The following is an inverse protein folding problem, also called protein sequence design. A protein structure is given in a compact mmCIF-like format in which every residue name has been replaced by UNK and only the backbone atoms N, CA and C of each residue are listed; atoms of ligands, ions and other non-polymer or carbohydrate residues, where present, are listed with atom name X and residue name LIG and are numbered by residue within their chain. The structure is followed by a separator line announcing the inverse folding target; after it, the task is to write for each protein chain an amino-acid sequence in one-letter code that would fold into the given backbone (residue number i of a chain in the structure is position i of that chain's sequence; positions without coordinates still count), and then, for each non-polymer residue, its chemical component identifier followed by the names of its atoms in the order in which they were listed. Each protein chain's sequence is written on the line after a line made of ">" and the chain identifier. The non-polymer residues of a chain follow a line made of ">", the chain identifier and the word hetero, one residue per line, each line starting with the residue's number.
data_IF_398275028207
#
_entry.id   IF_398275028207
#
_cell.length_a   1.000
_cell.length_b   1.000
_cell.length_c   1.000
_cell.angle_alpha   90.00
_cell.angle_beta   90.00
_cell.angle_gamma   90.00
#
_symmetry.space_group_name_H-M   'P 1'
#
loop_
_entity.id
_entity.type
_entity.pdbx_description
1 polymer ?
#
# COMPACT_ATOMS: atom_id res chain seq x y z
N UNK A 1 16.29 -7.37 18.87
CA UNK A 1 16.55 -5.64 18.02
C UNK A 1 16.22 -5.59 16.75
N UNK A 2 15.20 -4.73 16.58
CA UNK A 2 14.50 -4.77 15.33
C UNK A 2 15.74 -3.39 14.89
N UNK A 3 16.79 -3.99 13.67
CA UNK A 3 17.15 -2.69 13.03
C UNK A 3 16.31 -1.98 11.84
N UNK A 4 16.03 -0.59 12.24
CA UNK A 4 15.35 0.18 11.68
C UNK A 4 16.21 0.24 10.29
N UNK A 5 15.67 -0.43 8.98
CA UNK A 5 16.72 -0.42 7.79
C UNK A 5 16.28 0.73 7.42
N UNK A 6 16.85 2.19 7.19
CA UNK A 6 16.09 3.22 6.29
C UNK A 6 17.81 3.15 5.17
N UNK A 7 17.77 2.54 4.50
CA UNK A 7 18.05 2.64 2.96
C UNK A 7 17.30 3.65 2.13
N UNK A 8 17.76 4.68 2.65
CA UNK A 8 17.70 5.62 1.29
C UNK A 8 18.40 5.52 0.24
N UNK A 9 17.49 5.68 -0.88
CA UNK A 9 18.71 5.76 -2.83
C UNK A 9 19.63 6.20 -1.92
N UNK A 10 20.68 5.34 -2.34
CA UNK A 10 22.01 6.14 -2.17
C UNK A 10 22.56 6.62 -3.72
N UNK A 11 21.99 6.75 -4.89
CA UNK A 11 21.82 7.15 -6.36
C UNK A 11 22.29 6.18 -6.97
N UNK A 12 22.93 4.77 -6.73
CA UNK A 12 23.07 3.44 -7.40
C UNK A 12 21.81 3.25 -8.60
N UNK A 13 22.90 3.63 -9.72
CA UNK A 13 21.74 3.68 -10.85
C UNK A 13 20.73 2.24 -11.15
N UNK A 14 21.02 1.36 -10.71
CA UNK A 14 21.03 -0.23 -11.15
C UNK A 14 19.66 -0.68 -10.30
N UNK A 15 19.17 0.90 -9.15
CA UNK A 15 18.06 0.13 -8.43
C UNK A 15 16.74 0.90 -8.23
N UNK A 16 16.00 0.88 -9.63
CA UNK A 16 15.24 1.65 -9.49
C UNK A 16 13.62 1.16 -9.45
N UNK A 17 13.50 -0.38 -9.31
CA UNK A 17 12.31 -0.89 -8.99
C UNK A 17 12.12 -0.86 -7.02
N UNK A 18 11.23 -0.28 -6.27
CA UNK A 18 10.89 -0.34 -4.97
C UNK A 18 9.19 -0.72 -4.55
N UNK A 19 9.68 -1.80 -3.29
CA UNK A 19 8.30 -2.03 -2.57
C UNK A 19 8.63 -0.98 -1.78
N UNK A 20 7.14 -0.53 -1.31
CA UNK A 20 7.04 0.46 -0.15
C UNK A 20 5.67 -0.35 0.84
N UNK A 21 5.71 0.42 2.09
CA UNK A 21 4.63 -0.28 3.09
C UNK A 21 4.08 0.90 3.02
N UNK A 22 2.71 1.23 3.13
CA UNK A 22 1.93 2.23 3.42
C UNK A 22 1.24 1.73 5.11
N UNK A 23 0.99 2.82 6.06
CA UNK A 23 0.20 2.92 7.11
C UNK A 23 -1.29 4.10 6.45
N UNK A 24 -2.28 3.56 6.58
CA UNK A 24 -3.48 3.93 5.82
C UNK A 24 -4.47 4.44 7.33
N UNK A 25 -5.56 5.57 7.07
CA UNK A 25 -6.05 5.91 7.96
C UNK A 25 -7.34 5.17 7.79
N UNK A 26 -7.84 4.71 9.08
CA UNK A 26 -8.85 3.73 9.25
C UNK A 26 -10.06 4.71 9.15
N UNK A 27 -11.40 5.16 8.26
CA UNK A 27 -11.97 6.00 8.03
C UNK A 27 -13.28 5.15 7.85
N UNK A 28 -14.51 5.18 8.43
CA UNK A 28 -16.29 4.56 8.45
C UNK A 28 -16.68 5.25 6.68
N UNK A 29 -16.60 4.36 6.09
CA UNK A 29 -17.36 4.85 4.76
C UNK A 29 -18.31 3.71 4.26
N UNK A 30 -19.34 4.60 3.19
CA UNK A 30 -19.98 3.45 2.66
C UNK A 30 -19.99 2.93 1.54
N UNK A 31 -20.76 1.71 1.25
CA UNK A 31 -20.45 0.86 -0.02
C UNK A 31 -20.96 2.06 -1.27
N UNK A 32 -22.06 2.48 -0.77
CA UNK A 32 -22.65 3.74 -1.57
C UNK A 32 -21.50 5.43 -2.04
N UNK A 33 -20.74 5.86 -0.96
CA UNK A 33 -19.51 6.65 -0.90
C UNK A 33 -18.76 6.05 -2.19
N UNK A 34 -18.38 4.39 -1.41
CA UNK A 34 -17.24 4.32 -2.63
C UNK A 34 -17.33 4.04 -3.80
N UNK A 35 -19.13 3.71 -4.21
CA UNK A 35 -19.03 3.63 -5.85
C UNK A 35 -19.03 4.65 -6.19
N UNK A 36 -19.51 5.63 -5.74
CA UNK A 36 -19.65 7.24 -6.18
C UNK A 36 -18.28 7.71 -6.65
N UNK A 37 -17.23 7.53 -5.54
CA UNK A 37 -16.03 8.22 -5.61
C UNK A 37 -14.85 7.19 -6.73
N UNK A 38 -14.97 6.25 -6.37
CA UNK A 38 -14.40 5.10 -7.41
C UNK A 38 -15.22 5.10 -8.80
N UNK A 39 -16.22 5.44 -9.29
CA UNK A 39 -16.92 5.38 -10.23
C UNK A 39 -17.11 3.54 -10.50
N UNK A 40 -17.20 3.16 -9.50
CA UNK A 40 -18.09 1.76 -9.62
C UNK A 40 -19.34 1.19 -10.19
N UNK A 41 -19.47 0.49 -10.51
CA UNK A 41 -20.83 0.13 -11.25
C UNK A 41 -21.74 -1.03 -9.87
N UNK A 42 -20.24 -1.86 -8.93
CA UNK A 42 -20.97 -2.89 -7.99
C UNK A 42 -19.97 -2.69 -7.31
N UNK A 43 -20.58 -3.44 -5.52
CA UNK A 43 -19.93 -3.07 -3.92
C UNK A 43 -18.60 -3.79 -4.61
N UNK A 44 -17.97 -3.97 -3.60
CA UNK A 44 -16.47 -3.88 -2.83
C UNK A 44 -16.22 -4.99 -2.05
N UNK A 45 -15.49 -6.22 -2.16
CA UNK A 45 -15.86 -6.89 -0.52
C UNK A 45 -14.50 -6.14 0.32
N UNK A 46 -13.59 -5.61 -0.19
CA UNK A 46 -12.63 -5.27 1.04
C UNK A 46 -12.78 -3.87 1.42
N UNK A 47 -14.22 -3.18 1.43
CA UNK A 47 -14.20 -1.98 2.17
C UNK A 47 -14.85 -2.43 3.68
N UNK A 48 -16.09 -4.02 3.50
CA UNK A 48 -16.22 -4.58 5.08
C UNK A 48 -14.81 -4.36 5.44
N UNK A 49 -13.84 -5.68 5.38
CA UNK A 49 -12.56 -6.34 5.66
C UNK A 49 -11.99 -5.65 6.39
N UNK A 50 -11.61 -4.33 5.52
CA UNK A 50 -11.07 -3.05 6.21
C UNK A 50 -11.75 -2.33 7.22
N UNK A 51 -12.59 -1.67 7.30
CA UNK A 51 -13.26 -1.68 8.72
C UNK A 51 -13.62 -2.00 9.60
N UNK A 52 -13.48 -3.92 9.27
CA UNK A 52 -13.30 -4.81 10.86
C UNK A 52 -12.20 -4.46 11.55
N UNK A 53 -11.10 -4.09 10.77
CA UNK A 53 -9.70 -4.06 10.85
C UNK A 53 -9.20 -2.73 12.10
N UNK A 54 -8.23 -3.09 12.47
CA UNK A 54 -7.81 -1.58 13.94
C UNK A 54 -6.48 -1.12 12.72
N UNK A 55 -5.75 -1.44 11.82
CA UNK A 55 -4.91 -1.07 10.93
C UNK A 55 -5.15 -0.91 9.85
N UNK A 56 -4.63 -0.21 8.96
CA UNK A 56 -5.04 -0.73 7.38
C UNK A 56 -3.58 -0.16 6.89
N UNK A 57 -2.74 -1.18 6.33
CA UNK A 57 -1.57 -1.37 5.54
C UNK A 57 -2.07 -1.46 4.13
N UNK A 58 -0.96 -0.75 3.08
CA UNK A 58 -1.11 -1.17 1.52
C UNK A 58 0.24 -1.06 1.33
N UNK A 59 0.69 -1.91 0.65
CA UNK A 59 1.53 -2.80 0.17
C UNK A 59 1.97 -2.44 -1.35
N UNK A 60 2.72 -1.65 -1.76
CA UNK A 60 2.88 -1.54 -3.61
C UNK A 60 4.55 -1.67 -3.87
N UNK A 61 4.23 -1.70 -5.03
CA UNK A 61 5.78 -1.28 -6.28
C UNK A 61 5.58 -0.26 -7.15
N UNK A 62 6.55 0.52 -7.34
CA UNK A 62 7.05 1.64 -8.33
C UNK A 62 8.70 1.93 -8.36
N UNK A 63 8.93 2.07 -9.74
CA UNK A 63 10.17 2.59 -10.14
C UNK A 63 10.19 4.25 -9.72
N UNK A 64 9.11 4.64 -9.48
CA UNK A 64 9.39 6.20 -9.25
C UNK A 64 8.59 6.54 -7.56
N UNK A 65 9.14 6.14 -7.02
CA UNK A 65 8.53 5.72 -5.34
C UNK A 65 7.63 7.65 -5.31
N UNK A 66 8.67 8.58 -5.23
CA UNK A 66 7.86 9.34 -4.62
C UNK A 66 6.91 10.64 -5.56
N UNK A 67 6.85 9.97 -6.56
CA UNK A 67 5.70 10.11 -7.91
C UNK A 67 4.11 9.48 -7.23
N UNK A 68 4.56 7.79 -6.83
CA UNK A 68 3.90 7.25 -6.82
C UNK A 68 3.02 7.78 -5.12
N UNK A 69 3.96 8.02 -4.59
CA UNK A 69 3.45 8.52 -2.62
C UNK A 69 2.49 9.64 -3.23
N UNK A 70 3.01 10.63 -3.99
CA UNK A 70 2.28 11.77 -4.11
C UNK A 70 1.13 11.53 -4.71
N UNK A 71 1.03 10.66 -5.49
CA UNK A 71 -0.27 10.31 -6.24
C UNK A 71 -1.03 9.47 -5.13
N UNK A 72 -0.98 8.32 -4.26
CA UNK A 72 -1.71 8.17 -3.00
C UNK A 72 -1.82 9.19 -2.12
N UNK A 73 -1.29 10.21 -1.89
CA UNK A 73 -1.59 11.22 -0.84
C UNK A 73 -2.36 12.65 -1.66
N UNK A 74 -2.62 12.30 -2.59
CA UNK A 74 -3.66 13.55 -3.09
C UNK A 74 -5.19 12.61 -3.41
N UNK A 75 -5.22 11.55 -3.68
CA UNK A 75 -6.22 11.04 -3.64
C UNK A 75 -7.13 10.91 -4.48
N UNK A 76 -6.65 11.46 -5.67
CA UNK A 76 -7.69 12.11 -6.64
C UNK A 76 -7.74 11.24 -8.04
N UNK A 77 -7.89 10.22 -7.88
CA UNK A 77 -7.97 8.97 -8.46
C UNK A 77 -6.96 8.44 -9.40
N UNK A 78 -5.48 9.06 -9.14
CA UNK A 78 -4.14 8.49 -9.95
C UNK A 78 -3.15 7.75 -8.65
N UNK A 79 -3.30 7.42 -7.58
CA UNK A 79 -2.95 6.11 -6.76
C UNK A 79 -4.05 5.07 -6.96
N UNK A 80 -4.35 4.00 -6.09
CA UNK A 80 -4.72 3.01 -5.93
C UNK A 80 -6.10 3.25 -5.16
N UNK A 81 -7.45 2.57 -5.98
CA UNK A 81 -8.62 2.57 -4.99
C UNK A 81 -9.02 2.49 -3.77
N UNK A 82 -7.99 1.61 -3.21
CA UNK A 82 -7.71 1.58 -1.52
C UNK A 82 -7.13 2.73 -0.97
N UNK A 83 -5.89 3.20 -1.55
CA UNK A 83 -5.30 4.47 -0.66
C UNK A 83 -6.20 5.68 -0.86
N UNK A 84 -7.47 5.62 -2.06
CA UNK A 84 -8.21 6.84 -2.56
C UNK A 84 -9.55 6.52 -1.06
N UNK A 85 -9.67 5.76 -0.79
CA UNK A 85 -10.74 5.53 0.46
C UNK A 85 -10.13 5.71 1.79
N UNK A 86 -8.30 4.58 1.72
CA UNK A 86 -8.04 5.03 2.91
C UNK A 86 -6.71 5.66 2.59
N UNK A 87 -6.68 6.82 2.91
CA UNK A 87 -5.63 7.57 2.56
C UNK A 87 -4.28 7.20 3.30
N UNK A 88 -3.16 7.37 2.87
CA UNK A 88 -2.07 6.89 3.63
C UNK A 88 -1.29 7.93 4.48
N UNK A 89 -1.05 7.59 5.65
CA UNK A 89 -1.18 8.47 6.96
C UNK A 89 1.06 8.49 7.01
N UNK A 90 1.74 7.62 7.11
CA UNK A 90 2.51 7.32 6.96
C UNK A 90 3.50 6.37 5.92
N UNK A 91 4.35 6.60 5.73
CA UNK A 91 5.03 5.68 5.23
C UNK A 91 6.22 4.69 6.09
N UNK A 92 6.18 3.35 5.68
CA UNK A 92 6.00 2.44 7.13
C UNK A 92 7.87 1.79 6.86
N UNK A 93 8.32 1.61 5.53
CA UNK A 93 8.84 0.68 4.46
C UNK A 93 9.16 1.50 3.32
N UNK A 94 10.54 0.87 2.67
CA UNK A 94 10.91 1.46 1.30
C UNK A 94 11.81 0.17 1.02
N UNK A 95 12.13 -0.44 0.55
CA UNK A 95 13.02 -1.84 -0.37
C UNK A 95 13.20 -1.27 -1.63
N UNK A 96 14.15 -1.33 -2.08
CA UNK A 96 14.93 -1.51 -3.50
C UNK A 96 15.39 -2.59 -4.21
N UNK A 97 15.22 -3.05 -5.30
CA UNK A 97 15.46 -4.12 -6.21
C UNK A 97 16.04 -3.04 -7.24
N UNK A 98 16.75 -4.34 -8.02
CA UNK A 98 17.38 -4.10 -9.47
C UNK A 98 16.58 -4.43 -10.75
N UNK A 99 15.96 -5.82 -9.90
CA UNK A 99 15.42 -6.37 -10.92
C UNK A 99 13.68 -6.33 -10.59
N UNK A 100 12.62 -5.71 -11.69
CA UNK A 100 11.46 -5.69 -11.82
C UNK A 100 10.35 -6.63 -10.91
N UNK A 101 11.07 -8.12 -11.48
CA UNK A 101 10.62 -9.68 -10.96
C UNK A 101 10.30 -9.63 -9.45
N UNK A 102 11.87 -9.36 -9.22
CA UNK A 102 12.24 -9.08 -7.75
C UNK A 102 11.45 -8.37 -7.01
N UNK A 103 10.89 -7.62 -7.26
CA UNK A 103 10.06 -6.30 -6.46
C UNK A 103 9.29 -6.54 -6.73
N UNK A 104 8.30 -7.51 -7.64
CA UNK A 104 6.99 -7.93 -7.54
C UNK A 104 7.07 -9.05 -6.72
N UNK A 105 8.09 -10.42 -6.80
CA UNK A 105 7.74 -11.14 -5.77
C UNK A 105 8.28 -10.93 -4.52
N UNK A 106 9.01 -9.78 -4.47
CA UNK A 106 8.90 -9.62 -2.80
C UNK A 106 7.77 -8.52 -2.46
N UNK A 107 7.20 -7.54 -3.28
CA UNK A 107 5.82 -7.13 -2.75
C UNK A 107 4.78 -8.54 -2.50
N UNK A 108 4.17 -9.54 -2.89
CA UNK A 108 3.85 -10.61 -2.70
C UNK A 108 4.40 -11.19 -1.20
N UNK A 109 5.61 -11.32 -0.58
CA UNK A 109 6.26 -11.77 0.23
C UNK A 109 5.79 -10.98 1.35
N UNK A 110 6.12 -9.65 1.12
CA UNK A 110 5.76 -8.73 2.31
C UNK A 110 4.57 -8.81 2.73
N UNK A 111 3.28 -8.62 1.39
CA UNK A 111 1.75 -9.13 2.36
C UNK A 111 1.29 -10.02 2.82
N UNK A 112 2.92 -11.43 2.72
CA UNK A 112 2.32 -12.59 3.46
C UNK A 112 3.05 -12.84 4.44
N UNK A 113 4.11 -12.06 5.19
CA UNK A 113 5.08 -12.20 6.12
C UNK A 113 4.27 -11.21 6.97
N UNK A 114 3.05 -9.70 5.80
CA UNK A 114 2.99 -9.17 7.13
C UNK A 114 1.26 -9.72 7.08
N UNK A 115 1.30 -10.22 6.89
CA UNK A 115 -0.86 -11.11 7.23
C UNK A 115 -0.26 -12.05 8.31
N UNK A 116 0.90 -13.06 7.85
CA UNK A 116 1.24 -13.90 9.41
C UNK A 116 1.59 -13.43 10.85
N UNK A 117 2.41 -12.19 10.46
CA UNK A 117 3.20 -11.88 11.98
C UNK A 117 1.78 -10.65 12.22
N UNK A 118 1.30 -10.21 11.86
CA UNK A 118 -0.14 -9.88 12.43
C UNK A 118 -1.33 -10.31 12.66
N UNK A 119 -1.15 -11.71 12.67
CA UNK A 119 -2.50 -12.58 12.98
C UNK A 119 -3.92 -11.66 12.43
N UNK A 120 -3.91 -11.12 11.33
CA UNK A 120 -5.59 -11.07 10.95
C UNK A 120 -6.07 -9.66 11.41
N UNK A 121 -4.93 -8.78 12.75
CA UNK A 121 -5.26 -7.86 12.94
C UNK A 121 -4.98 -6.35 12.65
N UNK A 122 -4.64 -6.66 10.86
CA UNK A 122 -4.32 -5.20 9.69
C UNK A 122 -4.60 -6.08 8.95
N UNK A 123 -5.80 -5.28 8.29
CA UNK A 123 -5.84 -5.02 6.75
C UNK A 123 -4.90 -4.85 5.65
N UNK A 124 -4.43 -5.79 5.08
CA UNK A 124 -3.62 -5.65 4.16
C UNK A 124 -4.17 -5.80 2.66
N UNK A 125 -3.78 -4.83 2.10
CA UNK A 125 -4.18 -4.41 0.36
C UNK A 125 -2.95 -4.13 -0.37
N UNK A 126 -3.12 -4.80 -1.59
CA UNK A 126 -1.93 -5.08 -2.36
C UNK A 126 -2.71 -4.75 -4.02
N UNK A 127 -2.23 -4.56 -5.10
CA UNK A 127 -2.97 -3.78 -5.94
C UNK A 127 -3.62 -4.67 -7.03
N UNK A 128 -3.17 -6.07 -6.68
CA UNK A 128 -3.25 -7.35 -7.90
C UNK A 128 -3.27 -7.88 -8.63
#
# INVERSE_FOLDING_TARGET
>A
MAELVKQFSDGTVERTNAVYVLECQLKSVTQKVVREELRLQNNVSWIEDAQENRRLVYVGVSTVVPNRLWKHAVGKGDGANFTQMFPPTRLLSIQWFERKSDAYRAEELTAEILEEETHGRVHISQPG
#
